data_IF_375195286411
#
_entry.id   IF_375195286411
#
_cell.length_a   1.000
_cell.length_b   1.000
_cell.length_c   1.000
_cell.angle_alpha   90.00
_cell.angle_beta   90.00
_cell.angle_gamma   90.00
#
_symmetry.space_group_name_H-M   'P 1'
#
loop_
_entity.id
_entity.type
_entity.pdbx_description
1 polymer ?
#
# COMPACT_ATOMS: atom_id res chain seq x y z
N UNK A 1 -1.78 -9.73 14.38
CA UNK A 1 -1.68 -9.15 12.91
C UNK A 1 -2.09 -8.25 12.24
N UNK A 2 -1.15 -7.27 12.03
CA UNK A 2 -1.44 -5.99 10.99
C UNK A 2 -2.34 -6.11 10.15
N UNK A 3 -3.09 -5.15 9.64
CA UNK A 3 -4.01 -4.98 8.42
C UNK A 3 -3.78 -4.20 7.53
N UNK A 4 -3.74 -4.56 6.39
CA UNK A 4 -3.73 -3.86 4.90
C UNK A 4 -5.12 -3.50 4.53
N UNK A 5 -4.82 -2.23 4.34
CA UNK A 5 -6.25 -1.43 4.20
C UNK A 5 -5.99 -0.72 2.78
N UNK A 6 -6.51 -0.40 1.68
CA UNK A 6 -6.68 0.32 0.80
C UNK A 6 -8.13 1.11 1.18
N UNK A 7 -8.08 2.70 0.66
CA UNK A 7 -8.97 3.74 1.41
C UNK A 7 -9.20 4.49 0.01
N UNK A 8 -10.35 4.80 -0.60
CA UNK A 8 -10.89 5.73 -1.33
C UNK A 8 -10.78 7.46 -0.65
N UNK A 9 -10.48 8.43 -1.31
CA UNK A 9 -10.59 9.37 -0.56
C UNK A 9 -9.15 10.43 -0.45
N UNK A 10 -8.99 11.48 -0.08
CA UNK A 10 -7.66 12.46 0.60
C UNK A 10 -7.03 11.94 1.94
N UNK A 11 -6.08 12.17 1.78
CA UNK A 11 -4.75 12.02 3.03
C UNK A 11 -5.21 12.51 4.47
N UNK A 12 -5.69 13.70 3.95
CA UNK A 12 -5.98 14.29 4.75
C UNK A 12 -7.90 14.33 5.67
N UNK A 13 -7.91 13.64 5.32
CA UNK A 13 -9.39 12.76 5.93
C UNK A 13 -9.07 11.54 6.71
N UNK A 14 -8.07 11.08 6.84
CA UNK A 14 -7.58 9.80 7.55
C UNK A 14 -7.08 9.55 8.72
N UNK A 15 -7.47 9.21 9.80
CA UNK A 15 -6.64 9.06 10.99
C UNK A 15 -5.76 8.11 11.01
N UNK A 16 -4.48 9.06 11.65
CA UNK A 16 -3.13 8.03 11.68
C UNK A 16 -1.94 8.90 11.63
N UNK A 17 -0.83 7.78 11.31
CA UNK A 17 0.77 8.62 11.40
C UNK A 17 0.48 8.87 9.60
N UNK A 18 0.90 9.72 8.77
CA UNK A 18 1.26 9.99 7.44
C UNK A 18 2.73 9.49 7.33
N UNK A 19 3.32 9.17 6.74
CA UNK A 19 4.38 8.65 5.86
C UNK A 19 4.26 9.77 4.61
N UNK A 20 4.23 11.11 4.88
CA UNK A 20 5.11 11.94 4.03
C UNK A 20 6.11 11.56 3.17
N UNK A 21 7.30 10.90 3.89
CA UNK A 21 8.57 10.20 2.90
C UNK A 21 7.83 9.75 1.81
N UNK A 22 6.81 8.93 1.89
CA UNK A 22 6.60 8.06 1.19
C UNK A 22 5.81 8.58 -0.16
N UNK A 23 5.66 10.09 -0.50
CA UNK A 23 4.86 10.74 -1.63
C UNK A 23 5.93 10.59 -2.89
N UNK A 24 5.48 9.71 -4.10
CA UNK A 24 6.28 9.67 -4.75
C UNK A 24 5.51 10.75 -5.94
N UNK A 25 6.64 11.12 -6.69
CA UNK A 25 6.20 12.18 -7.71
C UNK A 25 6.14 11.42 -9.48
N UNK A 26 7.26 10.15 -9.45
CA UNK A 26 7.27 9.72 -10.31
C UNK A 26 7.63 8.36 -10.00
N UNK A 27 7.13 6.93 -10.66
CA UNK A 27 7.03 5.60 -10.81
C UNK A 27 8.90 5.99 -10.90
N UNK A 28 9.99 4.63 -10.50
CA UNK A 28 11.41 5.29 -11.29
C UNK A 28 11.23 4.17 -12.04
N UNK A 29 12.30 3.80 -12.78
CA UNK A 29 12.27 2.82 -14.04
C UNK A 29 12.77 1.53 -13.67
N UNK A 30 12.03 0.64 -14.26
CA UNK A 30 12.15 -0.67 -13.74
C UNK A 30 13.19 -1.68 -13.19
N UNK A 31 14.32 -0.87 -13.57
CA UNK A 31 15.70 -1.48 -13.16
C UNK A 31 16.16 -0.40 -12.03
N UNK A 32 15.51 0.64 -11.49
CA UNK A 32 15.06 1.00 -10.24
C UNK A 32 13.80 1.31 -9.02
N UNK A 33 13.64 0.16 -9.76
CA UNK A 33 12.24 -0.81 -8.68
C UNK A 33 12.07 -1.02 -7.61
N UNK A 34 13.27 -1.34 -7.24
CA UNK A 34 13.76 -1.39 -5.67
C UNK A 34 14.00 -0.32 -4.68
N UNK A 35 14.07 0.65 -5.15
CA UNK A 35 13.99 1.77 -3.95
C UNK A 35 12.60 1.98 -3.44
N UNK A 36 11.41 2.14 -4.00
CA UNK A 36 10.23 1.61 -3.31
C UNK A 36 10.37 0.38 -1.94
N UNK A 37 10.98 -0.63 -2.84
CA UNK A 37 10.90 -1.53 -1.64
C UNK A 37 11.29 -1.15 -0.38
N UNK A 38 12.72 -0.05 -0.41
CA UNK A 38 13.76 0.43 0.23
C UNK A 38 12.76 1.21 1.29
N UNK A 39 11.96 2.54 0.67
CA UNK A 39 11.69 3.39 1.19
C UNK A 39 10.37 2.57 2.32
N UNK A 40 9.57 1.72 1.76
CA UNK A 40 8.48 1.45 2.52
C UNK A 40 9.29 0.26 3.60
N UNK A 41 10.04 -0.07 3.14
CA UNK A 41 10.87 -1.03 4.40
C UNK A 41 11.41 -0.07 5.36
N UNK A 42 11.71 0.76 5.53
CA UNK A 42 12.53 1.52 6.07
C UNK A 42 11.47 2.69 7.11
N UNK A 43 10.70 3.11 5.91
CA UNK A 43 9.18 3.79 6.63
C UNK A 43 8.60 2.49 8.13
N UNK A 44 8.37 1.58 7.46
CA UNK A 44 8.08 0.31 8.20
C UNK A 44 8.68 0.04 9.32
N UNK A 45 9.44 -0.27 9.91
CA UNK A 45 10.90 -0.64 10.35
C UNK A 45 10.94 1.20 11.22
N UNK A 46 10.84 2.26 11.01
CA UNK A 46 10.36 3.17 11.75
C UNK A 46 9.25 3.32 12.81
N UNK A 47 8.05 3.05 11.72
CA UNK A 47 7.13 2.93 12.56
C UNK A 47 6.46 2.23 13.59
N UNK A 48 7.45 0.76 13.58
CA UNK A 48 7.62 -0.23 14.38
C UNK A 48 8.27 -0.04 15.66
N UNK A 49 9.44 1.15 15.36
CA UNK A 49 10.23 1.66 16.14
C UNK A 49 9.39 2.18 17.71
N UNK A 50 8.65 3.38 16.38
CA UNK A 50 7.94 4.23 17.56
C UNK A 50 6.50 3.68 17.69
N UNK A 51 5.91 2.48 17.79
CA UNK A 51 5.21 1.62 17.99
C UNK A 51 3.60 2.30 17.24
N UNK A 52 4.00 2.57 15.81
CA UNK A 52 2.37 3.11 15.37
C UNK A 52 1.41 2.27 14.94
N UNK A 53 0.37 2.98 15.72
CA UNK A 53 -1.15 2.05 16.01
C UNK A 53 -1.61 2.00 14.38
N UNK A 54 -1.39 3.22 13.44
CA UNK A 54 -2.03 3.35 12.08
C UNK A 54 -0.89 3.93 11.66
N UNK A 55 -0.43 3.63 10.02
CA UNK A 55 0.48 3.90 9.59
C UNK A 55 -0.50 4.52 7.58
N UNK A 56 -0.11 5.48 7.22
CA UNK A 56 -0.85 5.85 6.55
C UNK A 56 -0.02 6.22 5.11
N UNK A 57 -0.18 5.43 4.01
CA UNK A 57 0.86 5.98 2.71
C UNK A 57 0.19 6.42 1.60
N UNK A 58 0.66 7.68 1.31
CA UNK A 58 0.45 7.30 0.19
C UNK A 58 0.43 6.67 -1.52
N UNK A 59 -1.01 6.42 -2.00
CA UNK A 59 -0.40 6.01 -3.38
C UNK A 59 0.12 6.23 -3.99
N UNK A 60 0.94 5.59 -5.19
CA UNK A 60 1.69 5.52 -6.16
C UNK A 60 1.00 6.38 -6.77
N UNK A 61 1.62 7.23 -7.84
CA UNK A 61 0.95 8.30 -8.79
C UNK A 61 0.35 7.32 -9.78
N UNK A 62 -0.41 7.89 -10.66
CA UNK A 62 -1.18 6.81 -12.14
C UNK A 62 -0.18 7.22 -12.95
N UNK A 63 0.65 6.11 -13.48
CA UNK A 63 1.53 5.78 -14.45
C UNK A 63 1.09 5.21 -15.74
N UNK A 64 1.22 5.13 -16.73
CA UNK A 64 1.57 4.30 -17.95
C UNK A 64 2.81 3.71 -18.41
N UNK A 65 2.76 2.78 -18.95
CA UNK A 65 1.77 1.44 -18.96
C UNK A 65 1.22 0.83 -17.28
N UNK A 66 -0.09 0.63 -17.26
CA UNK A 66 -0.81 0.00 -15.88
C UNK A 66 0.48 -1.41 -15.55
N UNK A 67 1.01 -2.09 -16.89
CA UNK A 67 2.01 -2.98 -16.14
C UNK A 67 3.02 -2.70 -15.29
N UNK A 68 3.42 -1.24 -15.13
CA UNK A 68 4.56 -0.85 -14.15
C UNK A 68 3.97 -0.90 -13.01
N UNK A 69 2.55 -0.04 -13.19
CA UNK A 69 2.23 0.21 -11.93
C UNK A 69 2.01 -1.49 -11.01
N UNK A 70 1.23 -2.72 -11.43
CA UNK A 70 1.01 -3.65 -11.30
C UNK A 70 2.30 -4.12 -10.63
N UNK A 71 3.82 -4.11 -10.94
CA UNK A 71 4.70 -4.32 -10.63
C UNK A 71 4.92 -3.85 -9.23
N UNK A 72 5.54 -2.09 -9.45
CA UNK A 72 4.99 -1.11 -8.02
C UNK A 72 4.01 -1.65 -7.23
N UNK A 73 2.77 -2.17 -7.11
CA UNK A 73 2.03 -2.38 -6.26
C UNK A 73 2.20 -3.84 -5.55
N UNK A 74 2.11 -5.00 -6.51
CA UNK A 74 3.08 -5.97 -5.95
C UNK A 74 4.31 -5.79 -5.32
N UNK A 75 5.24 -4.74 -5.21
CA UNK A 75 6.14 -5.17 -4.55
C UNK A 75 5.88 -4.43 -3.15
N UNK A 76 5.11 -3.07 -3.15
CA UNK A 76 4.26 -2.01 -1.74
C UNK A 76 4.31 -3.47 -1.36
N UNK A 77 2.52 -4.35 -1.57
CA UNK A 77 2.36 -5.10 -0.60
C UNK A 77 3.14 -6.20 -0.12
N UNK A 78 4.17 -6.73 -0.96
CA UNK A 78 4.78 -8.24 -0.75
C UNK A 78 6.13 -7.33 0.88
N UNK A 79 6.53 -6.05 0.56
CA UNK A 79 6.83 -5.34 1.84
C UNK A 79 6.09 -5.12 2.96
N UNK A 80 4.93 -4.34 3.07
CA UNK A 80 3.93 -4.39 3.83
C UNK A 80 3.38 -5.81 4.81
N UNK A 81 3.33 -6.90 4.00
CA UNK A 81 3.35 -8.45 4.57
C UNK A 81 4.71 -8.70 5.18
N UNK A 82 5.54 -8.01 4.55
CA UNK A 82 6.69 -9.03 5.69
C UNK A 82 6.81 -8.39 7.10
N UNK A 83 5.73 -7.06 7.76
CA UNK A 83 5.33 -6.62 8.91
C UNK A 83 4.32 -7.18 9.24
N UNK A 84 3.58 -7.73 8.53
CA UNK A 84 1.89 -8.52 9.57
C UNK A 84 1.78 -9.19 10.82
N UNK A 85 3.25 -10.00 10.23
CA UNK A 85 3.18 -10.48 11.89
C UNK A 85 3.75 -10.19 13.06
N UNK A 86 4.32 -8.83 12.67
CA UNK A 86 5.02 -7.92 14.21
C UNK A 86 3.80 -7.69 14.92
N UNK A 87 4.18 -6.89 15.70
CA UNK A 87 3.07 -6.13 16.64
C UNK A 87 2.64 -4.85 16.43
N UNK A 88 3.32 -4.21 15.33
CA UNK A 88 3.23 -2.61 15.44
C UNK A 88 4.14 -2.48 13.63
N UNK A 89 3.80 -1.66 12.90
CA UNK A 89 2.33 -0.76 12.64
C UNK A 89 1.47 -1.77 13.04
N UNK A 90 -0.28 -1.65 13.83
CA UNK A 90 -1.19 -2.57 13.76
C UNK A 90 -1.78 -2.66 12.88
N UNK A 91 -2.08 -1.46 11.90
CA UNK A 91 -3.01 -1.26 11.08
C UNK A 91 -1.78 -0.14 10.07
N UNK A 92 -2.13 -0.63 8.72
CA UNK A 92 -0.98 -0.14 7.31
C UNK A 92 -2.28 0.29 7.00
N UNK A 93 -2.68 1.28 6.14
CA UNK A 93 -4.00 1.85 5.27
C UNK A 93 -2.86 3.14 3.70
N UNK A 94 -3.09 2.46 2.77
CA UNK A 94 -2.72 2.66 1.29
C UNK A 94 -3.92 4.00 0.62
N UNK A 95 -4.18 5.15 0.78
CA UNK A 95 -4.78 5.90 0.34
C UNK A 95 -5.12 6.56 -1.00
N UNK A 96 -5.98 6.42 -2.02
CA UNK A 96 -5.71 6.43 -3.21
C UNK A 96 -7.25 7.68 -3.59
N UNK A 97 -7.00 8.56 -3.66
CA UNK A 97 -7.37 9.54 -4.40
C UNK A 97 -8.07 9.27 -6.12
N UNK A 98 -7.06 8.44 -7.02
CA UNK A 98 -7.60 8.44 -7.84
C UNK A 98 -8.40 6.84 -8.64
N UNK A 99 -10.00 7.01 -8.93
CA UNK A 99 -10.57 5.32 -9.06
C UNK A 99 -9.80 4.59 -9.37
N UNK A 100 -9.14 5.02 -10.83
CA UNK A 100 -8.23 3.89 -11.19
C UNK A 100 -7.12 3.36 -10.83
N UNK A 101 -6.17 3.97 -9.70
CA UNK A 101 -5.59 3.91 -9.10
C UNK A 101 -5.63 2.96 -8.04
N UNK A 102 -6.97 3.15 -7.11
CA UNK A 102 -7.77 2.30 -5.47
C UNK A 102 -8.39 1.17 -6.12
N UNK A 103 -8.84 0.85 -8.05
CA UNK A 103 -9.00 0.09 -8.46
C UNK A 103 -7.47 -0.98 -8.70
N UNK A 104 -6.54 -0.29 -9.02
CA UNK A 104 -5.50 -1.28 -9.52
C UNK A 104 -5.33 -1.66 -8.08
N UNK A 105 -4.72 -1.10 -7.29
CA UNK A 105 -4.43 -1.72 -6.29
C UNK A 105 -5.46 -2.79 -5.48
N UNK A 106 -6.85 -2.70 -5.36
CA UNK A 106 -7.58 -4.11 -4.94
C UNK A 106 -7.22 -4.85 -6.14
N UNK A 107 -7.12 -5.07 -7.27
CA UNK A 107 -7.27 -6.36 -8.24
C UNK A 107 -5.70 -6.72 -8.29
N UNK A 108 -4.76 -6.22 -8.16
CA UNK A 108 -3.21 -6.42 -7.47
C UNK A 108 -3.53 -7.67 -6.32
N UNK A 109 -4.08 -7.20 -4.92
CA UNK A 109 -4.31 -7.17 -3.78
C UNK A 109 -5.35 -8.84 -4.05
N UNK A 110 -6.44 -8.75 -4.80
CA UNK A 110 -7.23 -9.73 -5.14
C UNK A 110 -6.84 -11.08 -5.71
N UNK A 111 -6.33 -10.76 -6.45
CA UNK A 111 -5.00 -11.40 -8.00
C UNK A 111 -4.10 -12.13 -7.05
N UNK A 112 -3.21 -11.55 -6.33
CA UNK A 112 -2.03 -12.16 -5.58
C UNK A 112 -1.88 -12.59 -4.42
N UNK A 113 -3.16 -11.73 -3.78
CA UNK A 113 -2.67 -11.62 -2.13
C UNK A 113 -3.57 -12.72 -1.02
N UNK A 114 -4.83 -11.99 -1.82
CA UNK A 114 -6.07 -12.69 -1.20
C UNK A 114 -5.95 -14.61 -1.27
N UNK A 115 -6.05 -15.60 -0.31
CA UNK A 115 -5.83 -16.50 -0.40
C UNK A 115 -7.39 -17.22 -0.45
N UNK A 116 -8.28 -16.50 0.27
CA UNK A 116 -9.79 -16.74 0.12
C UNK A 116 -10.37 -15.70 -0.28
N UNK A 117 -12.07 -16.21 -0.79
CA UNK A 117 -12.51 -15.38 -0.38
C UNK A 117 -12.88 -14.09 -0.08
N UNK A 118 -12.95 -14.84 1.61
CA UNK A 118 -13.14 -13.62 2.84
C UNK A 118 -11.68 -12.41 2.58
N UNK A 119 -10.58 -13.12 2.04
CA UNK A 119 -9.67 -12.39 2.77
C UNK A 119 -9.40 -11.24 1.67
N UNK A 120 -10.43 -11.26 0.48
CA UNK A 120 -10.56 -10.74 -0.61
C UNK A 120 -11.16 -8.85 -0.27
N UNK A 121 -10.29 -8.00 -0.82
CA UNK A 121 -11.03 -6.39 -0.58
C UNK A 121 -12.00 -6.21 -1.44
N UNK A 122 -13.06 -6.10 -0.82
CA UNK A 122 -14.08 -6.11 -1.95
C UNK A 122 -15.12 -4.50 -1.40
N UNK A 123 -15.11 -4.02 -2.26
CA UNK A 123 -16.02 -2.78 -2.14
C UNK A 123 -17.53 -2.93 -2.64
N UNK A 124 -18.14 -4.17 -3.19
CA UNK A 124 -19.17 -4.56 -3.60
C UNK A 124 -19.52 -4.51 -4.89
N UNK A 125 -18.16 -4.78 -5.60
CA UNK A 125 -17.68 -5.10 -7.22
C UNK A 125 -17.15 -6.65 -7.49
N UNK A 126 -16.99 -7.27 -6.57
CA UNK A 126 -16.55 -8.51 -6.79
C UNK A 126 -17.32 -9.75 -6.24
N UNK A 127 -18.59 -9.25 -5.93
CA UNK A 127 -19.42 -10.49 -5.53
C UNK A 127 -20.60 -11.42 -6.40
#
# INVERSE_FOLDING_TARGET
MSEIKVLKGSLKEQDGFFAQEAVIEKLPSPDHMGEITALYREILENAERQQLSTLVFPAIPRTDPNSLMFQAISMIYKTIREFTDRPYPKEVCIVCEEDDVYNLYMVVWNLYYATTKSGRMNDGRWD
#
